data_IF_744791816931
#
_entry.id   IF_744791816931
#
_cell.length_a   1.000
_cell.length_b   1.000
_cell.length_c   1.000
_cell.angle_alpha   90.00
_cell.angle_beta   90.00
_cell.angle_gamma   90.00
#
_symmetry.space_group_name_H-M   'P 1'
#
loop_
_entity.id
_entity.type
_entity.pdbx_description
1 polymer ?
#
# COMPACT_ATOMS: atom_id res chain seq x y z
N UNK A 1 50.61 -34.14 12.06
CA UNK A 1 50.83 -35.01 13.38
C UNK A 1 49.68 -34.32 14.97
N UNK A 2 48.91 -34.98 14.65
CA UNK A 2 48.70 -36.54 15.59
C UNK A 2 49.34 -36.49 16.67
N UNK A 3 48.55 -36.29 17.95
CA UNK A 3 48.21 -37.33 19.14
C UNK A 3 47.50 -36.13 20.10
N UNK A 4 46.67 -36.53 20.71
CA UNK A 4 45.64 -37.82 21.11
C UNK A 4 46.11 -38.07 21.95
N UNK A 5 44.95 -37.94 23.34
CA UNK A 5 44.77 -38.59 24.58
C UNK A 5 43.27 -38.74 24.59
N UNK A 6 42.46 -40.34 24.88
CA UNK A 6 41.31 -40.47 24.90
C UNK A 6 41.10 -41.48 25.71
N UNK A 7 40.17 -41.64 26.27
CA UNK A 7 39.78 -41.99 27.79
C UNK A 7 39.83 -41.63 29.12
N UNK A 8 38.29 -42.01 29.91
CA UNK A 8 37.42 -42.88 29.35
C UNK A 8 36.22 -42.31 30.84
N UNK A 9 35.30 -42.77 30.22
CA UNK A 9 33.86 -42.80 31.22
C UNK A 9 33.25 -41.37 31.39
N UNK A 10 31.78 -41.33 31.21
CA UNK A 10 30.59 -42.60 31.51
C UNK A 10 29.81 -42.45 30.98
N UNK A 11 28.64 -43.37 30.11
CA UNK A 11 27.99 -43.66 28.99
C UNK A 11 26.25 -42.94 30.76
N UNK A 12 25.88 -41.84 30.62
CA UNK A 12 24.80 -41.99 31.07
C UNK A 12 23.54 -41.63 30.02
N UNK A 13 23.04 -42.79 29.51
CA UNK A 13 21.73 -43.12 29.07
C UNK A 13 20.63 -42.66 29.51
N UNK A 14 20.23 -41.65 29.50
CA UNK A 14 18.88 -40.69 30.05
C UNK A 14 17.99 -40.92 28.92
N UNK A 15 17.67 -42.00 29.15
CA UNK A 15 16.07 -42.43 28.40
C UNK A 15 15.06 -42.30 29.46
N UNK A 16 14.91 -40.76 29.39
CA UNK A 16 13.49 -39.91 29.93
C UNK A 16 12.38 -39.63 28.34
N UNK A 17 11.92 -40.74 28.48
CA UNK A 17 10.71 -40.32 27.48
C UNK A 17 9.80 -39.84 28.45
N UNK A 18 8.93 -38.58 27.61
CA UNK A 18 8.30 -37.99 28.17
C UNK A 18 8.05 -36.94 27.39
N UNK A 19 6.95 -37.02 26.70
CA UNK A 19 5.70 -36.60 26.50
C UNK A 19 5.28 -35.36 26.12
N UNK A 20 4.79 -35.10 25.03
CA UNK A 20 4.21 -33.98 24.66
C UNK A 20 3.51 -33.07 25.19
N UNK A 21 3.99 -31.85 25.75
CA UNK A 21 3.20 -30.70 26.44
C UNK A 21 3.39 -29.71 25.70
N UNK A 22 2.89 -29.78 24.35
CA UNK A 22 3.15 -28.34 23.24
C UNK A 22 2.29 -28.23 22.56
N UNK A 23 1.00 -29.54 22.66
CA UNK A 23 0.47 -29.66 21.91
C UNK A 23 -1.15 -28.42 22.35
N UNK A 24 -1.56 -27.90 23.10
CA UNK A 24 -2.62 -27.52 23.70
C UNK A 24 -2.27 -25.83 23.02
N UNK A 25 -1.17 -25.27 22.58
CA UNK A 25 -0.80 -24.09 22.78
C UNK A 25 -0.83 -24.37 20.66
N UNK A 26 -0.53 -25.07 20.30
CA UNK A 26 -0.75 -25.49 18.98
C UNK A 26 -1.91 -25.16 18.62
N UNK A 27 -3.05 -26.22 19.06
CA UNK A 27 -4.00 -25.92 18.31
C UNK A 27 -4.81 -24.84 18.79
N UNK A 28 -4.66 -24.90 19.85
CA UNK A 28 -5.63 -23.28 19.96
C UNK A 28 -4.96 -21.93 18.82
N UNK A 29 -3.80 -22.12 18.25
CA UNK A 29 -2.98 -20.93 17.39
C UNK A 29 -3.74 -21.48 16.22
N UNK A 30 -4.10 -23.00 15.78
CA UNK A 30 -4.56 -23.56 14.30
C UNK A 30 -5.85 -22.89 13.89
N UNK A 31 -6.49 -23.38 15.40
CA UNK A 31 -8.25 -22.44 15.11
C UNK A 31 -8.28 -21.16 15.00
N UNK A 32 -7.18 -20.22 16.20
CA UNK A 32 -7.52 -18.52 15.65
C UNK A 32 -7.30 -18.71 14.16
N UNK A 33 -6.13 -19.36 13.45
CA UNK A 33 -5.60 -18.61 12.46
C UNK A 33 -7.33 -19.63 11.50
N UNK A 34 -7.58 -20.33 11.07
CA UNK A 34 -9.35 -20.92 10.47
C UNK A 34 -9.66 -19.89 10.78
N UNK A 35 -10.35 -19.47 11.93
CA UNK A 35 -11.33 -18.53 12.04
C UNK A 35 -10.67 -16.97 11.35
N UNK A 36 -9.65 -16.56 11.86
CA UNK A 36 -9.42 -15.48 11.10
C UNK A 36 -9.15 -15.63 9.41
N UNK A 37 -9.23 -17.14 8.81
CA UNK A 37 -9.41 -17.34 7.65
C UNK A 37 -10.76 -17.08 6.82
N UNK A 38 -11.67 -17.87 7.83
CA UNK A 38 -12.94 -17.86 7.92
C UNK A 38 -13.66 -16.38 7.14
N UNK A 39 -13.31 -15.22 8.50
CA UNK A 39 -13.24 -13.85 8.46
C UNK A 39 -13.20 -13.33 7.18
N UNK A 40 -11.56 -13.72 6.86
CA UNK A 40 -11.43 -13.01 5.39
C UNK A 40 -12.09 -13.69 4.10
N UNK A 41 -12.32 -14.40 4.50
CA UNK A 41 -13.04 -15.04 3.17
C UNK A 41 -14.87 -14.60 3.19
N UNK A 42 -15.15 -14.07 4.13
CA UNK A 42 -16.35 -13.63 4.70
C UNK A 42 -16.39 -11.66 4.17
N UNK A 43 -15.39 -11.59 3.97
CA UNK A 43 -15.33 -9.85 3.89
C UNK A 43 -14.78 -9.81 2.56
N UNK A 44 -14.43 -10.98 1.73
CA UNK A 44 -14.10 -11.24 0.26
C UNK A 44 -15.00 -11.51 -0.50
N UNK A 45 -16.26 -11.95 0.27
CA UNK A 45 -17.43 -12.17 -0.86
C UNK A 45 -18.65 -11.02 -0.43
N UNK A 46 -18.09 -10.33 -0.07
CA UNK A 46 -19.07 -9.22 1.00
C UNK A 46 -19.17 -8.31 0.05
N UNK A 47 -20.77 -7.50 -0.28
CA UNK A 47 -20.96 -6.64 -1.57
C UNK A 47 -20.25 -5.15 -1.51
N UNK A 48 -19.88 -4.90 -0.75
CA UNK A 48 -19.05 -2.97 0.41
C UNK A 48 -17.77 -3.75 -0.19
N UNK A 49 -17.28 -4.59 -0.38
CA UNK A 49 -15.84 -5.26 -0.02
C UNK A 49 -14.79 -4.26 -1.60
N UNK A 50 -15.59 -4.60 -2.08
CA UNK A 50 -15.16 -3.79 -3.44
C UNK A 50 -15.19 -1.86 -3.91
N UNK A 51 -15.95 -1.77 -2.93
CA UNK A 51 -15.99 -0.37 -2.60
C UNK A 51 -15.43 0.48 -1.32
N UNK A 52 -15.36 -0.41 -0.63
CA UNK A 52 -14.06 0.05 0.41
C UNK A 52 -12.88 -0.37 -0.17
N UNK A 53 -12.30 -1.27 -1.08
CA UNK A 53 -10.94 -1.57 -1.47
C UNK A 53 -10.52 -0.01 -2.51
N UNK A 54 -11.55 0.51 -3.40
CA UNK A 54 -11.76 1.48 -4.64
C UNK A 54 -11.31 2.65 -3.52
N UNK A 55 -12.01 3.31 -2.53
CA UNK A 55 -12.38 3.95 -1.44
C UNK A 55 -10.44 4.13 -0.95
N UNK A 56 -10.01 3.04 -0.46
CA UNK A 56 -8.56 3.38 -0.33
C UNK A 56 -7.67 3.54 -1.25
N UNK A 57 -8.14 2.61 -2.26
CA UNK A 57 -7.02 2.88 -3.50
C UNK A 57 -7.30 4.39 -3.70
N UNK A 58 -8.38 4.82 -3.90
CA UNK A 58 -8.71 6.45 -4.21
C UNK A 58 -7.59 7.27 -3.17
N UNK A 59 -7.51 6.97 -2.10
CA UNK A 59 -6.87 7.38 -0.78
C UNK A 59 -5.16 7.62 -1.52
N UNK A 60 -5.02 6.29 -1.88
CA UNK A 60 -3.08 6.14 -1.87
C UNK A 60 -3.02 6.81 -3.31
N UNK A 61 -3.93 6.68 -4.23
CA UNK A 61 -2.88 7.43 -5.48
C UNK A 61 -3.22 9.21 -5.20
N UNK A 62 -3.96 9.88 -4.15
CA UNK A 62 -3.88 11.42 -3.82
C UNK A 62 -2.78 11.59 -3.23
N UNK A 63 -1.80 10.55 -2.37
CA UNK A 63 -0.89 10.48 -1.18
C UNK A 63 0.49 9.87 -2.22
N UNK A 64 -0.14 9.19 -3.60
CA UNK A 64 1.12 8.85 -3.99
C UNK A 64 1.69 9.32 -4.81
N UNK A 65 3.25 9.60 -4.77
CA UNK A 65 3.36 10.18 -6.41
C UNK A 65 3.35 9.80 -7.80
N UNK A 66 3.28 10.41 -8.79
CA UNK A 66 2.87 10.12 -9.95
C UNK A 66 3.42 8.48 -10.34
N UNK A 67 4.65 8.74 -10.39
CA UNK A 67 5.90 7.27 -10.51
C UNK A 67 5.43 6.50 -9.70
N UNK A 68 4.98 6.61 -8.80
CA UNK A 68 4.65 4.69 -8.06
C UNK A 68 3.47 4.58 -8.59
N UNK A 69 2.18 5.16 -9.05
CA UNK A 69 1.01 4.48 -9.54
C UNK A 69 1.07 3.63 -10.21
N UNK A 70 1.91 2.98 -11.09
CA UNK A 70 1.85 2.16 -11.75
C UNK A 70 2.17 0.45 -10.85
N UNK A 71 3.12 1.27 -9.55
CA UNK A 71 2.76 -0.12 -9.00
C UNK A 71 1.65 -0.35 -8.21
N UNK A 72 1.00 0.39 -7.29
CA UNK A 72 -0.30 0.61 -6.64
C UNK A 72 -1.30 -0.34 -8.11
N UNK A 73 -1.08 -0.04 -9.14
CA UNK A 73 -2.26 -0.48 -10.12
C UNK A 73 -1.48 -2.10 -10.39
N UNK A 74 -0.40 -2.50 -10.49
CA UNK A 74 0.28 -4.03 -10.10
C UNK A 74 -0.05 -4.49 -8.91
N UNK A 75 -0.01 -3.71 -8.08
CA UNK A 75 -0.87 -4.81 -6.86
C UNK A 75 -2.14 -5.47 -6.59
N UNK A 76 -2.82 -3.91 -7.41
CA UNK A 76 -4.74 -4.20 -7.43
C UNK A 76 -4.65 -5.48 -8.45
N UNK A 77 -3.75 -4.98 -9.82
CA UNK A 77 -4.12 -6.37 -10.65
C UNK A 77 -3.95 -8.04 -9.54
N UNK A 78 -3.06 -7.81 -9.24
CA UNK A 78 -2.66 -9.03 -8.31
C UNK A 78 -3.49 -9.88 -6.92
N UNK A 79 -3.78 -8.31 -6.17
CA UNK A 79 -5.32 -8.28 -5.68
C UNK A 79 -6.67 -9.49 -5.81
N UNK A 80 -6.82 -9.45 -7.52
CA UNK A 80 -8.04 -9.84 -7.47
C UNK A 80 -8.04 -11.48 -7.45
N UNK A 81 -6.72 -12.05 -7.37
CA UNK A 81 -6.31 -13.81 -7.22
C UNK A 81 -6.67 -13.72 -6.00
N UNK A 82 -6.08 -12.81 -5.39
CA UNK A 82 -6.24 -13.38 -3.81
C UNK A 82 -7.81 -13.47 -3.07
N UNK A 83 -8.31 -12.11 -3.66
CA UNK A 83 -9.64 -12.02 -3.20
C UNK A 83 -10.68 -13.67 -3.99
N UNK A 84 -10.32 -14.03 -4.80
CA UNK A 84 -10.73 -15.33 -5.83
C UNK A 84 -10.43 -16.69 -4.77
N UNK A 85 -9.42 -16.37 -4.09
CA UNK A 85 -8.68 -17.19 -3.44
C UNK A 85 -9.67 -17.54 -2.00
N UNK A 86 -9.56 -16.57 -1.54
CA UNK A 86 -10.66 -16.15 0.05
C UNK A 86 -12.01 -16.67 -0.11
N UNK A 87 -12.48 -16.13 -1.49
CA UNK A 87 -13.79 -16.51 -1.84
C UNK A 87 -14.49 -18.08 -2.16
N UNK A 88 -13.02 -19.03 -3.08
CA UNK A 88 -13.08 -20.26 -2.51
C UNK A 88 -13.40 -21.05 -1.75
N UNK A 89 -12.78 -20.54 -0.61
CA UNK A 89 -13.00 -20.90 0.76
C UNK A 89 -13.84 -20.27 1.67
N UNK A 90 -14.56 -19.85 0.72
CA UNK A 90 -16.06 -18.89 1.58
C UNK A 90 -16.99 -19.98 2.07
N UNK A 91 -17.35 -20.53 3.76
CA UNK A 91 -18.16 -20.67 4.36
C UNK A 91 -19.02 -20.10 5.40
N UNK A 92 -20.33 -20.11 5.50
CA UNK A 92 -21.00 -19.23 5.80
C UNK A 92 -20.60 -19.68 7.99
N UNK A 93 -20.28 -18.78 8.42
CA UNK A 93 -18.91 -18.79 9.35
C UNK A 93 -20.18 -18.02 10.65
N UNK A 94 -20.35 -16.32 9.95
CA UNK A 94 -20.79 -15.32 10.65
C UNK A 94 -22.08 -15.89 11.17
N UNK A 95 -22.47 -15.43 12.33
CA UNK A 95 -24.06 -15.38 13.44
C UNK A 95 -24.95 -14.24 12.62
N UNK A 96 -25.80 -14.14 12.24
CA UNK A 96 -27.03 -12.90 11.71
C UNK A 96 -26.51 -11.32 12.31
N UNK A 97 -26.31 -11.55 13.62
CA UNK A 97 -26.10 -9.95 14.25
C UNK A 97 -24.53 -9.84 14.05
N UNK A 98 -23.60 -10.97 13.91
CA UNK A 98 -22.25 -10.37 13.62
C UNK A 98 -21.73 -10.00 12.23
N UNK A 99 -22.64 -10.58 11.13
CA UNK A 99 -23.23 -10.18 9.93
C UNK A 99 -23.71 -8.76 9.96
N UNK A 100 -24.22 -8.20 10.61
CA UNK A 100 -24.76 -6.84 10.58
C UNK A 100 -23.88 -5.72 11.32
N UNK A 101 -23.10 -6.67 11.87
CA UNK A 101 -22.05 -5.49 12.75
C UNK A 101 -21.05 -5.49 11.85
N UNK A 102 -20.63 -6.41 10.59
CA UNK A 102 -19.21 -6.29 9.59
C UNK A 102 -20.07 -5.30 8.28
N UNK A 103 -21.62 -5.03 8.12
CA UNK A 103 -21.92 -4.59 7.30
C UNK A 103 -22.35 -2.92 7.74
N UNK A 104 -21.89 -2.43 9.27
CA UNK A 104 -22.51 -1.57 9.41
C UNK A 104 -20.65 -1.36 9.73
N UNK A 105 -19.91 -2.01 10.32
CA UNK A 105 -18.42 -1.27 10.30
C UNK A 105 -17.94 -0.82 8.97
N UNK A 106 -17.90 -1.91 7.61
CA UNK A 106 -17.58 -1.73 6.52
C UNK A 106 -18.31 -0.34 5.62
N UNK A 107 -19.63 -0.35 6.20
CA UNK A 107 -20.43 1.24 6.07
C UNK A 107 -19.56 2.17 6.32
N UNK A 108 -19.31 2.40 7.75
CA UNK A 108 -18.55 3.41 8.37
C UNK A 108 -17.26 3.81 7.65
N UNK A 109 -16.50 2.20 8.03
CA UNK A 109 -14.80 2.71 7.32
C UNK A 109 -15.06 3.73 6.05
N UNK A 110 -16.18 2.89 4.84
CA UNK A 110 -15.82 4.06 3.51
C UNK A 110 -16.41 4.76 3.74
N UNK A 111 -17.20 5.88 5.15
CA UNK A 111 -17.75 7.23 4.93
C UNK A 111 -16.07 7.57 5.57
N UNK A 112 -15.51 7.04 6.63
CA UNK A 112 -14.52 7.60 6.92
C UNK A 112 -13.15 7.81 5.12
N UNK A 113 -12.88 6.55 5.20
CA UNK A 113 -12.01 6.40 3.41
C UNK A 113 -12.59 7.55 2.69
N UNK A 114 -13.94 7.98 2.21
CA UNK A 114 -14.30 9.34 1.43
C UNK A 114 -13.73 10.30 2.09
N UNK A 115 -14.26 10.69 3.56
CA UNK A 115 -13.63 11.94 4.05
C UNK A 115 -12.25 12.31 4.16
N UNK A 116 -11.50 10.97 4.40
CA UNK A 116 -10.30 11.19 4.41
C UNK A 116 -9.73 11.43 3.25
N UNK A 117 -10.15 10.96 1.81
CA UNK A 117 -9.61 11.08 0.67
C UNK A 117 -10.09 12.65 0.39
N UNK A 118 -10.81 13.47 0.53
CA UNK A 118 -11.56 14.35 0.42
C UNK A 118 -10.19 15.94 1.29
N UNK A 119 -10.21 15.66 2.40
CA UNK A 119 -8.98 16.29 3.48
C UNK A 119 -7.50 15.95 2.24
N UNK A 120 -7.40 14.56 2.39
CA UNK A 120 -6.21 14.84 1.24
C UNK A 120 -5.77 15.21 0.09
N UNK A 121 -6.86 15.38 -0.71
CA UNK A 121 -7.05 16.17 -1.78
C UNK A 121 -7.19 17.58 -1.62
N UNK A 122 -7.61 18.01 -0.44
CA UNK A 122 -7.62 19.43 -0.65
C UNK A 122 -6.45 20.27 -0.09
N UNK A 123 -5.31 18.95 0.73
CA UNK A 123 -4.58 19.30 1.34
C UNK A 123 -3.55 19.49 0.48
N UNK A 124 -3.28 18.49 -0.55
CA UNK A 124 -1.93 18.45 -1.80
C UNK A 124 -2.58 19.99 -2.78
N UNK A 125 -3.63 20.16 -3.15
CA UNK A 125 -3.91 21.07 -3.58
C UNK A 125 -3.95 22.40 -3.27
N UNK A 126 -3.87 23.09 -1.98
CA UNK A 126 -3.53 23.93 -1.05
C UNK A 126 -2.20 24.10 -1.38
N UNK A 127 -1.02 23.36 -1.24
CA UNK A 127 0.47 22.97 -1.01
C UNK A 127 0.79 23.40 -2.62
N UNK A 128 -0.23 22.19 -3.53
CA UNK A 128 0.27 22.55 -4.85
C UNK A 128 0.01 24.02 -5.55
N UNK A 129 -1.39 24.88 -5.00
CA UNK A 129 -0.91 26.34 -5.83
C UNK A 129 -0.49 27.45 -5.11
N UNK A 130 -0.22 27.12 -3.35
CA UNK A 130 0.57 27.49 -2.83
C UNK A 130 2.43 27.97 -3.63
N UNK A 131 2.73 26.78 -3.69
CA UNK A 131 3.89 26.27 -4.12
C UNK A 131 4.12 26.64 -5.77
N UNK A 132 3.17 26.88 -6.56
CA UNK A 132 3.13 27.30 -7.66
C UNK A 132 2.65 29.00 -7.77
N UNK A 133 2.24 29.70 -7.06
CA UNK A 133 2.14 30.97 -6.44
C UNK A 133 3.55 31.09 -6.11
N UNK A 134 4.42 30.97 -5.03
CA UNK A 134 5.85 30.97 -4.77
C UNK A 134 7.01 30.88 -5.69
N UNK A 135 6.36 30.29 -6.80
CA UNK A 135 7.57 29.98 -7.65
C UNK A 135 6.98 31.06 -8.72
N UNK A 136 5.81 31.96 -9.36
CA UNK A 136 5.50 32.81 -9.76
C UNK A 136 6.39 34.15 -9.42
N UNK A 137 6.13 34.37 -7.87
CA UNK A 137 6.92 35.61 -7.35
C UNK A 137 7.71 35.85 -7.25
N UNK A 138 9.31 34.45 -7.28
CA UNK A 138 10.13 34.12 -7.63
C UNK A 138 10.85 35.14 -9.18
N UNK A 139 9.78 34.68 -9.91
CA UNK A 139 9.88 34.64 -11.50
C UNK A 139 9.73 36.24 -11.37
N UNK A 140 8.84 36.79 -11.21
CA UNK A 140 8.54 37.98 -10.84
C UNK A 140 9.58 39.15 -10.33
N UNK A 141 10.48 38.34 -9.15
CA UNK A 141 11.44 39.00 -8.35
C UNK A 141 12.53 38.89 -9.75
N UNK A 142 12.66 38.15 -10.61
CA UNK A 142 13.82 37.85 -11.52
C UNK A 142 13.65 38.67 -12.62
N UNK A 143 12.39 38.99 -12.83
CA UNK A 143 11.92 40.01 -14.23
C UNK A 143 12.26 41.40 -13.83
N UNK A 144 12.33 41.49 -12.32
CA UNK A 144 11.88 43.45 -11.72
C UNK A 144 13.56 43.19 -11.98
N UNK A 145 14.16 42.74 -11.57
CA UNK A 145 16.12 42.78 -11.11
C UNK A 145 16.90 43.06 -12.61
N UNK A 146 16.54 42.13 -13.03
CA UNK A 146 16.91 41.52 -14.74
C UNK A 146 16.68 42.52 -16.09
N UNK A 147 15.03 42.98 -16.08
CA UNK A 147 14.43 43.61 -16.48
C UNK A 147 14.29 42.56 -18.10
N UNK A 148 14.51 40.98 -17.76
CA UNK A 148 14.45 39.62 -18.69
C UNK A 148 12.93 39.25 -18.58
N UNK A 149 11.80 39.45 -19.16
CA UNK A 149 10.99 38.52 -19.22
C UNK A 149 11.38 37.16 -19.50
N UNK A 150 11.42 35.82 -18.74
CA UNK A 150 11.54 34.47 -19.53
C UNK A 150 10.15 34.08 -19.34
N UNK A 151 10.15 34.81 -20.88
CA UNK A 151 8.93 34.57 -22.06
C UNK A 151 9.17 33.26 -22.78
N UNK A 152 8.07 32.14 -23.16
CA UNK A 152 8.51 31.03 -23.45
C UNK A 152 9.72 30.98 -24.61
N UNK A 153 10.76 30.25 -24.30
CA UNK A 153 11.73 30.02 -25.44
C UNK A 153 11.16 29.09 -26.78
N UNK A 154 10.26 30.19 -27.33
CA UNK A 154 10.39 29.41 -28.42
C UNK A 154 11.66 30.02 -29.49
N UNK A 155 12.58 29.20 -29.84
CA UNK A 155 13.35 28.71 -30.90
C UNK A 155 13.60 29.72 -31.36
N UNK A 156 14.38 31.36 -30.93
CA UNK A 156 15.58 32.14 -31.80
C UNK A 156 16.50 31.73 -31.51
N UNK A 157 17.37 31.23 -32.31
CA UNK A 157 18.91 30.78 -32.27
C UNK A 157 19.02 30.51 -33.40
N UNK A 158 19.61 31.43 -34.03
CA UNK A 158 19.81 31.45 -35.48
C UNK A 158 19.45 31.78 -36.68
N UNK A 159 19.24 33.26 -37.16
CA UNK A 159 19.83 33.49 -37.80
C UNK A 159 20.97 32.95 -38.70
N UNK A 160 20.67 32.48 -39.37
CA UNK A 160 22.04 32.19 -40.74
C UNK A 160 21.17 32.93 -42.01
N UNK A 161 22.12 34.58 -41.90
CA UNK A 161 22.35 35.39 -42.76
C UNK A 161 23.63 34.79 -43.68
N UNK A 162 23.37 33.76 -44.34
CA UNK A 162 24.63 33.39 -45.62
C UNK A 162 24.20 34.56 -46.78
N UNK A 163 25.33 35.22 -47.27
CA UNK A 163 24.93 35.75 -48.31
C UNK A 163 25.02 36.05 -49.75
N UNK A 164 23.82 36.80 -50.31
CA UNK A 164 23.93 36.65 -51.70
C UNK A 164 24.97 36.37 -52.88
N UNK A 165 25.53 35.46 -53.01
CA UNK A 165 26.72 35.17 -54.82
C UNK A 165 25.92 34.37 -55.24
N UNK A 166 25.13 35.39 -56.39
CA UNK A 166 25.04 34.80 -58.02
C UNK A 166 24.53 36.05 -58.63
#
# INVERSE_FOLDING_TARGET
MMQGDQRRLRMEMGIGGGGGECSSSSAAAAAEEEQRQLLKAEMAVHPLWEQVVGAHVGCLRVATPIDHLPLIEAQLANSHHLLRSYATRHRPFLSPPDKHDLDTFLAQYLLVLCSFREQLQQHVRVHAVEAVMACHEIEQSLQDLTGLTLEEGTGATMSDDEDELQ
#
